data_IF_410797745304
#
_entry.id   IF_410797745304
#
_cell.length_a   1.000
_cell.length_b   1.000
_cell.length_c   1.000
_cell.angle_alpha   90.00
_cell.angle_beta   90.00
_cell.angle_gamma   90.00
#
_symmetry.space_group_name_H-M   'P 1'
#
loop_
_entity.id
_entity.type
_entity.pdbx_description
1 polymer ?
#
# COMPACT_ATOMS: atom_id res chain seq x y z
N UNK A 1 48.03 -12.50 -23.36
CA UNK A 1 46.84 -13.00 -22.68
C UNK A 1 46.40 -12.57 -21.49
N UNK A 2 47.16 -12.18 -20.39
CA UNK A 2 46.77 -11.21 -19.18
C UNK A 2 46.46 -9.94 -19.24
N UNK A 3 46.32 -9.22 -20.11
CA UNK A 3 45.93 -7.97 -20.91
C UNK A 3 44.30 -7.68 -20.88
N UNK A 4 43.52 -8.86 -22.11
CA UNK A 4 42.66 -9.29 -22.03
C UNK A 4 41.60 -9.76 -20.64
N UNK A 5 42.38 -10.15 -19.98
CA UNK A 5 41.44 -10.85 -18.81
C UNK A 5 41.32 -9.63 -17.49
N UNK A 6 42.22 -9.10 -17.77
CA UNK A 6 42.65 -6.84 -16.93
C UNK A 6 41.30 -6.82 -16.92
N UNK A 7 41.03 -6.44 -18.91
CA UNK A 7 39.69 -5.72 -19.03
C UNK A 7 38.64 -6.13 -18.71
N UNK A 8 38.27 -7.46 -18.78
CA UNK A 8 36.96 -8.61 -18.80
C UNK A 8 36.44 -8.14 -17.30
N UNK A 9 37.97 -8.28 -16.20
CA UNK A 9 37.46 -7.90 -14.54
C UNK A 9 37.57 -6.69 -14.21
N UNK A 10 37.47 -5.52 -15.08
CA UNK A 10 37.76 -4.06 -14.93
C UNK A 10 35.66 -3.83 -15.30
N UNK A 11 35.61 -4.83 -16.48
CA UNK A 11 34.55 -4.47 -16.82
C UNK A 11 33.06 -4.90 -16.19
N UNK A 12 33.67 -6.11 -15.85
CA UNK A 12 32.65 -6.93 -14.64
C UNK A 12 32.58 -6.05 -12.84
N UNK A 13 33.17 -5.46 -12.83
CA UNK A 13 33.35 -4.62 -11.58
C UNK A 13 32.80 -3.22 -11.68
N UNK A 14 32.95 -2.75 -13.23
CA UNK A 14 32.07 -1.36 -13.72
C UNK A 14 30.65 -2.11 -13.52
N UNK A 15 30.09 -2.92 -14.35
CA UNK A 15 28.45 -3.63 -14.48
C UNK A 15 28.00 -3.67 -12.93
N UNK A 16 28.79 -4.20 -12.08
CA UNK A 16 28.63 -4.57 -10.71
C UNK A 16 28.24 -3.61 -9.73
N UNK A 17 29.18 -2.12 -9.94
CA UNK A 17 28.71 -0.96 -9.55
C UNK A 17 27.60 -0.66 -10.11
N UNK A 18 27.73 -0.60 -11.40
CA UNK A 18 26.04 0.23 -12.24
C UNK A 18 24.91 -0.31 -11.63
N UNK A 19 25.26 -1.87 -11.15
CA UNK A 19 23.69 -2.62 -10.86
C UNK A 19 23.62 -1.95 -9.00
N UNK A 20 24.39 -1.83 -8.38
CA UNK A 20 24.23 -0.98 -7.03
C UNK A 20 23.97 0.15 -6.85
N UNK A 21 24.29 1.01 -7.94
CA UNK A 21 24.00 2.48 -8.23
C UNK A 21 22.34 3.01 -8.78
N UNK A 22 22.24 1.74 -9.89
CA UNK A 22 20.81 2.09 -10.14
C UNK A 22 20.05 0.92 -9.98
N UNK A 23 19.73 0.87 -8.33
CA UNK A 23 18.66 0.16 -7.92
C UNK A 23 17.45 0.64 -8.79
N UNK A 24 16.64 -0.37 -9.83
CA UNK A 24 15.81 0.29 -10.47
C UNK A 24 14.49 0.28 -9.28
N UNK A 25 14.17 1.34 -8.40
CA UNK A 25 12.81 0.91 -7.57
C UNK A 25 11.60 0.70 -8.48
N UNK A 26 11.68 -0.83 -8.34
CA UNK A 26 10.68 -1.74 -8.94
C UNK A 26 9.39 -1.60 -7.96
N UNK A 27 8.11 -0.94 -8.88
CA UNK A 27 7.05 -0.35 -8.08
C UNK A 27 6.42 -2.24 -6.87
N UNK A 28 6.28 -1.53 -5.89
CA UNK A 28 5.99 -2.67 -5.08
C UNK A 28 6.67 -3.01 -3.94
N UNK A 29 8.13 -2.80 -4.19
CA UNK A 29 9.81 -2.92 -3.12
C UNK A 29 9.40 -2.13 -1.85
N UNK A 30 7.91 -1.98 -1.18
CA UNK A 30 8.75 -1.22 -0.54
C UNK A 30 9.08 -1.69 0.77
N UNK A 31 9.58 -1.20 1.52
CA UNK A 31 10.92 -1.32 3.06
C UNK A 31 10.19 -1.70 3.96
N UNK A 32 10.61 -2.52 4.49
CA UNK A 32 11.06 -2.92 6.55
C UNK A 32 10.68 -1.55 7.30
N UNK A 33 10.05 -1.19 8.60
CA UNK A 33 10.32 -0.37 8.96
C UNK A 33 9.81 -0.55 10.21
N UNK A 34 9.98 0.19 11.60
CA UNK A 34 9.62 0.09 12.70
C UNK A 34 8.91 1.31 13.82
N UNK A 35 7.35 1.50 13.28
CA UNK A 35 7.20 3.01 14.10
C UNK A 35 5.71 2.88 14.39
N UNK A 36 5.14 3.19 15.45
CA UNK A 36 3.75 3.46 16.12
C UNK A 36 3.25 3.54 14.49
N UNK A 37 1.75 2.55 14.14
CA UNK A 37 1.07 2.85 13.66
C UNK A 37 -0.20 4.16 14.12
N UNK A 38 -0.55 5.27 13.77
CA UNK A 38 -1.51 6.19 13.80
C UNK A 38 -3.00 5.51 14.55
N UNK A 39 -3.16 5.96 15.43
CA UNK A 39 -4.36 6.11 16.16
C UNK A 39 -4.87 7.10 15.66
N UNK A 40 -6.12 6.48 14.89
CA UNK A 40 -7.03 7.46 14.80
C UNK A 40 -8.68 6.85 14.07
N UNK A 41 -9.63 7.71 13.92
CA UNK A 41 -10.92 6.88 13.19
C UNK A 41 -11.29 8.02 12.04
N UNK A 42 -11.66 7.19 11.28
CA UNK A 42 -12.53 7.31 9.52
C UNK A 42 -13.76 7.23 9.44
N UNK A 43 -14.29 7.56 8.63
CA UNK A 43 -15.66 7.18 8.38
C UNK A 43 -16.05 5.76 7.10
N UNK A 44 -16.40 4.87 7.00
CA UNK A 44 -16.41 4.36 6.10
C UNK A 44 -17.48 4.77 5.08
N UNK A 45 -17.59 3.56 4.57
CA UNK A 45 -18.42 3.92 2.72
C UNK A 45 -20.10 3.87 3.03
N UNK A 46 -20.49 3.76 4.23
CA UNK A 46 -21.76 3.14 4.99
C UNK A 46 -22.19 4.68 5.87
N UNK A 47 -20.86 5.25 6.12
CA UNK A 47 -21.02 6.67 7.38
C UNK A 47 -21.04 5.64 8.61
N UNK A 48 -20.48 4.50 8.88
CA UNK A 48 -19.68 4.10 10.34
C UNK A 48 -18.76 4.74 10.54
N UNK A 49 -18.11 5.10 12.28
CA UNK A 49 -16.94 5.42 12.38
C UNK A 49 -16.24 4.04 12.85
N UNK A 50 -14.80 3.93 11.82
CA UNK A 50 -13.81 3.18 11.91
C UNK A 50 -12.95 3.44 12.70
N UNK A 51 -12.17 2.90 13.70
CA UNK A 51 -11.32 3.02 14.81
C UNK A 51 -9.88 2.07 13.84
N UNK A 52 -8.91 2.68 14.21
CA UNK A 52 -8.47 2.12 13.44
C UNK A 52 -7.32 1.24 14.64
N UNK A 53 -7.24 1.71 15.96
CA UNK A 53 -6.47 0.81 16.87
C UNK A 53 -7.67 -0.09 17.45
N UNK A 54 -8.68 -0.54 17.04
CA UNK A 54 -9.78 -1.59 17.25
C UNK A 54 -9.21 -2.52 16.08
N UNK A 55 -9.16 -2.08 14.92
CA UNK A 55 -8.68 -2.95 13.69
C UNK A 55 -7.26 -3.85 14.10
N UNK A 56 -6.34 -2.80 14.63
CA UNK A 56 -5.07 -3.38 14.64
C UNK A 56 -4.81 -4.90 15.57
N UNK A 57 -6.03 -4.83 16.98
CA UNK A 57 -5.70 -5.60 17.74
C UNK A 57 -6.98 -6.79 17.22
N UNK A 58 -7.28 -6.93 16.26
CA UNK A 58 -7.87 -8.31 15.44
C UNK A 58 -7.03 -9.30 14.83
N UNK A 59 -5.93 -8.28 14.14
CA UNK A 59 -4.52 -8.78 13.40
C UNK A 59 -4.11 -8.01 12.57
N UNK A 60 -2.63 -8.32 11.95
CA UNK A 60 -2.16 -7.77 10.90
C UNK A 60 -2.93 -7.00 10.10
N UNK A 61 -2.60 -5.95 9.56
CA UNK A 61 -3.89 -4.94 9.25
C UNK A 61 -3.25 -4.53 7.68
N UNK A 62 -3.37 -4.39 6.68
CA UNK A 62 -3.22 -3.58 5.23
C UNK A 62 -3.78 -2.39 5.37
N UNK A 63 -3.05 -0.57 5.41
CA UNK A 63 -4.36 0.18 4.98
C UNK A 63 -3.59 0.39 3.67
N UNK A 64 -4.40 0.46 2.58
CA UNK A 64 -3.84 1.39 0.90
C UNK A 64 -4.00 2.55 0.74
N UNK A 65 -3.47 3.49 0.31
CA UNK A 65 -4.09 4.64 -0.10
C UNK A 65 -3.83 4.58 -1.29
N UNK A 66 -5.22 5.09 -2.50
CA UNK A 66 -5.01 5.57 -3.45
C UNK A 66 -5.71 6.72 -3.95
N UNK A 67 -5.58 7.49 -5.05
CA UNK A 67 -5.60 8.72 -5.54
C UNK A 67 -7.41 8.93 -5.61
N UNK A 68 -7.92 8.01 -6.44
CA UNK A 68 -9.34 8.20 -6.50
C UNK A 68 -10.39 7.01 -7.15
N UNK A 69 -11.53 6.68 -6.37
CA UNK A 69 -12.22 5.84 -6.99
C UNK A 69 -12.68 5.34 -8.02
N UNK A 70 -12.90 3.80 -8.64
CA UNK A 70 -13.41 3.73 -9.81
C UNK A 70 -12.28 3.99 -10.94
N UNK A 71 -11.06 4.63 -10.87
CA UNK A 71 -10.01 5.07 -11.66
C UNK A 71 -9.30 3.47 -12.21
N UNK A 72 -8.89 3.11 -13.77
CA UNK A 72 -8.42 1.99 -13.80
C UNK A 72 -7.05 1.69 -13.08
N UNK A 73 -6.10 2.14 -12.50
CA UNK A 73 -5.01 1.51 -11.36
C UNK A 73 -5.41 1.31 -10.15
N UNK A 74 -6.84 2.09 -9.35
CA UNK A 74 -7.22 2.22 -8.33
C UNK A 74 -8.35 1.11 -8.08
N UNK A 75 -8.68 0.88 -8.96
CA UNK A 75 -9.62 -0.71 -9.25
C UNK A 75 -8.51 -1.59 -9.60
N UNK A 76 -7.23 -1.55 -10.43
CA UNK A 76 -6.44 -3.06 -10.63
C UNK A 76 -5.66 -3.16 -8.86
N UNK A 77 -5.82 -2.23 -8.40
CA UNK A 77 -4.74 -2.38 -6.79
C UNK A 77 -5.88 -2.69 -5.85
N UNK A 78 -7.04 -2.56 -5.55
CA UNK A 78 -8.20 -2.98 -4.94
C UNK A 78 -8.89 -4.47 -5.29
N UNK A 79 -8.28 -4.54 -6.32
CA UNK A 79 -9.15 -5.75 -7.27
C UNK A 79 -8.03 -7.08 -6.93
N UNK A 80 -6.65 -6.99 -6.64
CA UNK A 80 -6.09 -7.69 -6.21
C UNK A 80 -6.08 -7.80 -4.92
N UNK A 81 -6.12 -7.34 -4.19
CA UNK A 81 -6.80 -7.42 -2.77
C UNK A 81 -7.80 -7.96 -2.52
N UNK A 82 -8.81 -7.65 -3.26
CA UNK A 82 -10.17 -8.68 -3.37
C UNK A 82 -9.97 -9.97 -3.76
N UNK A 83 -9.32 -9.99 -4.59
CA UNK A 83 -9.22 -11.84 -5.36
C UNK A 83 -8.32 -12.50 -4.67
N UNK A 84 -7.21 -11.77 -3.33
CA UNK A 84 -6.32 -12.30 -2.09
C UNK A 84 -7.01 -12.16 -0.90
N UNK A 85 -8.60 -11.66 -0.97
CA UNK A 85 -8.86 -11.29 0.80
C UNK A 85 -9.39 -12.51 1.40
N UNK A 86 -9.78 -13.63 0.81
CA UNK A 86 -10.22 -15.42 1.61
C UNK A 86 -8.72 -15.52 2.00
N UNK A 87 -7.19 -15.72 1.44
CA UNK A 87 -6.32 -16.36 1.94
C UNK A 87 -5.97 -14.61 3.19
N UNK A 88 -6.17 -14.35 3.00
CA UNK A 88 -5.65 -13.13 3.83
C UNK A 88 -6.26 -13.45 4.94
N UNK A 89 -7.66 -13.52 5.22
CA UNK A 89 -8.33 -13.42 6.48
C UNK A 89 -8.04 -14.41 7.00
N UNK A 90 -7.96 -16.29 6.16
CA UNK A 90 -7.56 -17.08 6.77
C UNK A 90 -6.40 -16.94 7.78
N UNK A 91 -5.34 -15.51 7.52
CA UNK A 91 -3.80 -15.38 8.34
C UNK A 91 -4.34 -14.23 9.44
N UNK A 92 -5.41 -13.72 9.77
CA UNK A 92 -6.28 -12.95 10.49
C UNK A 92 -6.12 -11.46 9.98
N UNK A 93 -5.69 -11.49 8.36
CA UNK A 93 -5.06 -10.13 8.20
C UNK A 93 -6.35 -9.18 7.51
N UNK A 94 -6.29 -7.74 8.50
CA UNK A 94 -7.97 -6.89 7.81
C UNK A 94 -6.84 -6.29 7.03
N UNK A 95 -8.38 -5.68 6.31
CA UNK A 95 -7.95 -4.90 4.90
C UNK A 95 -8.68 -3.69 5.02
N UNK A 96 -7.86 -2.48 4.99
CA UNK A 96 -8.44 -1.05 4.49
C UNK A 96 -8.10 -0.36 3.26
N UNK A 97 -9.16 0.09 2.60
CA UNK A 97 -8.88 1.13 1.52
C UNK A 97 -8.93 2.58 2.27
N UNK A 98 -7.75 3.77 2.23
CA UNK A 98 -8.37 4.93 1.75
C UNK A 98 -8.19 5.78 0.91
N UNK A 99 -9.07 7.16 0.46
CA UNK A 99 -8.54 7.90 -0.53
C UNK A 99 -9.48 9.23 0.28
N UNK A 100 -9.84 10.70 -0.53
CA UNK A 100 -10.04 11.78 -0.48
C UNK A 100 -11.58 11.78 -1.22
N UNK A 101 -11.94 10.38 -1.81
CA UNK A 101 -13.17 10.12 -1.88
C UNK A 101 -14.32 10.74 -1.16
N UNK A 102 -15.20 11.02 -1.77
CA UNK A 102 -16.72 11.01 -0.40
C UNK A 102 -17.04 10.05 -0.46
N UNK A 103 -18.25 9.66 0.66
CA UNK A 103 -18.78 8.30 1.10
C UNK A 103 -19.68 7.77 0.21
N UNK A 104 -20.46 8.63 -0.95
CA UNK A 104 -21.05 8.02 -1.52
C UNK A 104 -20.28 7.00 -3.32
N UNK A 105 -19.17 7.97 -3.08
CA UNK A 105 -17.95 7.60 -4.36
C UNK A 105 -17.29 6.19 -3.80
N UNK A 106 -17.20 6.16 -2.39
CA UNK A 106 -17.12 4.99 -1.86
C UNK A 106 -17.78 3.82 -2.25
N UNK A 107 -18.74 4.08 -1.59
CA UNK A 107 -20.02 3.14 -1.77
C UNK A 107 -20.23 2.39 -2.83
N UNK A 108 -19.89 3.32 -3.67
CA UNK A 108 -20.23 2.98 -5.17
C UNK A 108 -19.20 2.13 -5.40
N UNK A 109 -18.17 2.51 -5.42
CA UNK A 109 -16.72 1.68 -5.93
C UNK A 109 -16.43 0.13 -5.16
N UNK A 110 -16.88 0.45 -3.82
CA UNK A 110 -16.93 -1.07 -3.07
C UNK A 110 -17.97 -1.79 -3.85
N UNK A 111 -18.98 -1.40 -4.06
CA UNK A 111 -20.13 -2.30 -4.64
C UNK A 111 -19.98 -2.86 -5.95
N UNK A 112 -19.60 -1.78 -6.95
CA UNK A 112 -19.34 -2.07 -8.15
C UNK A 112 -18.36 -2.77 -8.10
N UNK A 113 -17.42 -3.13 -7.52
CA UNK A 113 -16.17 -3.86 -7.54
C UNK A 113 -15.85 -5.49 -6.65
N UNK A 114 -17.44 -5.50 -5.75
CA UNK A 114 -17.73 -6.12 -5.03
C UNK A 114 -16.23 -6.60 -4.28
N UNK A 115 -15.55 -5.39 -3.31
CA UNK A 115 -14.70 -4.88 -2.29
C UNK A 115 -15.11 -5.66 -0.85
N UNK A 116 -14.29 -6.78 -0.38
CA UNK A 116 -15.28 -7.09 1.02
C UNK A 116 -14.71 -7.00 2.74
N UNK A 117 -13.72 -5.80 2.21
CA UNK A 117 -13.06 -4.81 3.25
C UNK A 117 -14.13 -3.52 3.26
N UNK A 118 -13.31 -2.99 4.29
CA UNK A 118 -14.44 -1.48 4.06
C UNK A 118 -12.82 -0.42 3.67
N UNK A 119 -14.05 0.64 2.88
CA UNK A 119 -12.99 1.93 2.26
C UNK A 119 -13.55 3.22 3.13
N UNK A 120 -12.59 4.19 3.79
CA UNK A 120 -12.60 5.22 4.41
C UNK A 120 -13.09 6.20 3.27
N UNK A 121 -13.78 7.03 3.31
CA UNK A 121 -14.03 8.08 3.06
C UNK A 121 -13.30 9.62 3.67
N UNK A 122 -12.09 10.01 3.11
CA UNK A 122 -11.38 11.17 3.87
C UNK A 122 -11.40 12.44 2.92
N UNK A 123 -12.20 12.85 3.01
CA UNK A 123 -12.34 13.72 1.94
C UNK A 123 -11.49 15.26 2.95
N UNK A 124 -11.47 16.08 3.76
CA UNK A 124 -10.81 16.17 4.48
C UNK A 124 -9.35 15.89 5.00
N UNK A 125 -8.50 14.59 4.81
CA UNK A 125 -7.70 14.12 4.56
C UNK A 125 -6.83 13.94 6.02
N UNK A 126 -7.84 13.92 7.24
CA UNK A 126 -7.55 13.63 8.32
C UNK A 126 -6.21 12.20 8.49
N UNK A 127 -7.18 11.13 7.82
CA UNK A 127 -6.39 9.95 7.43
C UNK A 127 -5.09 9.61 6.75
N UNK A 128 -5.14 10.37 5.52
CA UNK A 128 -4.17 10.43 5.09
C UNK A 128 -2.82 11.60 5.73
N UNK A 129 -3.45 12.60 6.40
CA UNK A 129 -2.00 13.47 6.89
C UNK A 129 -1.62 12.37 8.16
N UNK A 130 -2.44 11.85 8.95
CA UNK A 130 -1.97 10.45 10.26
C UNK A 130 -1.01 10.07 9.80
N UNK A 131 -1.17 9.23 8.57
CA UNK A 131 -0.11 8.14 8.09
C UNK A 131 1.16 8.94 6.84
N UNK A 132 0.70 10.63 7.54
CA UNK A 132 2.29 11.27 6.60
C UNK A 132 2.12 10.87 4.99
N UNK A 133 0.85 10.29 4.33
CA UNK A 133 0.82 9.85 2.65
C UNK A 133 1.08 11.47 1.86
N UNK A 134 1.31 11.77 0.93
CA UNK A 134 1.75 12.55 -0.04
C UNK A 134 0.86 12.89 -0.81
N UNK A 135 0.41 14.05 -0.84
CA UNK A 135 -1.16 14.25 -1.39
C UNK A 135 -0.24 15.03 -3.49
N UNK A 136 -0.81 14.42 -4.03
CA UNK A 136 -0.50 15.30 -5.12
C UNK A 136 -1.93 15.91 -5.75
N UNK A 137 -1.57 17.31 -5.89
CA UNK A 137 -2.49 17.62 -6.88
C UNK A 137 -2.73 17.92 -8.57
N UNK A 138 -3.88 17.76 -8.74
CA UNK A 138 -4.25 17.58 -10.21
C UNK A 138 -5.30 18.70 -9.93
N UNK A 139 -5.09 19.81 -10.82
CA UNK A 139 -5.79 20.91 -10.68
C UNK A 139 -6.27 20.88 -9.29
N UNK A 140 -7.58 21.73 -8.76
CA UNK A 140 -7.97 21.93 -7.68
C UNK A 140 -8.19 20.75 -6.93
N UNK A 141 -7.97 19.59 -7.20
CA UNK A 141 -8.19 18.38 -6.35
C UNK A 141 -6.90 17.65 -5.96
N UNK A 142 -7.15 17.34 -4.08
CA UNK A 142 -6.07 16.99 -3.36
C UNK A 142 -6.22 15.14 -3.98
N UNK A 143 -5.31 14.52 -4.09
CA UNK A 143 -5.52 13.05 -4.30
C UNK A 143 -4.36 12.99 -3.40
N UNK A 144 -4.22 11.27 -2.90
CA UNK A 144 -3.60 10.61 -1.84
C UNK A 144 -2.64 9.78 -3.15
N UNK A 145 -1.18 10.14 -2.36
CA UNK A 145 -0.17 9.14 -3.77
C UNK A 145 -0.82 7.56 -2.89
N UNK A 146 -0.39 6.94 -4.15
CA UNK A 146 -0.56 5.30 -3.90
C UNK A 146 0.32 5.02 -3.18
N UNK A 147 0.23 4.62 -1.69
CA UNK A 147 1.05 3.95 -0.83
C UNK A 147 0.14 2.57 -0.01
N UNK A 148 0.93 1.99 0.51
CA UNK A 148 0.51 0.63 1.21
C UNK A 148 1.28 0.58 2.72
N UNK A 149 0.62 0.02 3.16
CA UNK A 149 1.37 -0.43 5.23
C UNK A 149 0.77 -1.50 5.18
N UNK A 150 1.68 -2.30 5.62
CA UNK A 150 1.39 -3.27 6.62
C UNK A 150 1.85 -3.30 8.08
N UNK A 151 0.65 -2.97 9.12
CA UNK A 151 0.79 -3.00 10.33
C UNK A 151 0.21 -4.62 11.05
N UNK A 152 1.30 -4.66 12.50
CA UNK A 152 1.38 -5.63 12.66
C UNK A 152 2.00 -4.90 14.38
N UNK A 153 1.16 -5.42 15.40
CA UNK A 153 0.54 -5.15 16.99
C UNK A 153 1.12 -3.75 17.32
N UNK A 154 0.36 -2.86 16.66
CA UNK A 154 0.41 -1.47 16.30
C UNK A 154 1.36 -0.81 16.32
N UNK A 155 2.32 -1.50 14.97
CA UNK A 155 3.24 -1.32 14.34
C UNK A 155 3.35 -0.72 12.67
N UNK A 156 3.60 -0.39 12.26
CA UNK A 156 3.93 -0.23 11.02
C UNK A 156 5.02 -1.12 10.90
N UNK A 157 5.20 -2.36 9.99
CA UNK A 157 6.13 -2.89 10.03
C UNK A 157 6.68 -3.24 8.38
N UNK A 158 6.32 -2.56 7.74
CA UNK A 158 6.62 -2.50 6.20
C UNK A 158 5.54 -1.37 5.64
N UNK A 159 6.51 -0.34 4.70
CA UNK A 159 5.80 0.71 3.82
C UNK A 159 6.08 0.45 2.59
N UNK A 160 5.02 0.74 1.55
CA UNK A 160 5.34 1.06 0.15
C UNK A 160 5.04 2.13 -0.44
N UNK A 161 6.04 3.42 -0.62
CA UNK A 161 5.80 4.89 -1.20
C UNK A 161 5.27 4.72 -1.92
N UNK A 162 5.61 3.66 -3.18
CA UNK A 162 5.34 3.87 -4.73
C UNK A 162 4.38 2.01 -4.74
N UNK A 163 3.13 2.02 -3.92
CA UNK A 163 2.68 0.60 -4.32
C UNK A 163 2.33 0.40 -5.62
N UNK A 164 2.11 -1.03 -5.55
CA UNK A 164 2.15 -1.65 -6.93
C UNK A 164 0.27 -1.57 -6.96
N UNK A 165 -0.27 -2.18 -8.37
CA UNK A 165 -1.59 -1.98 -8.64
C UNK A 165 -2.08 -3.33 -8.74
N UNK A 166 -1.96 -4.14 -9.60
CA UNK A 166 -1.77 -5.55 -9.74
C UNK A 166 -1.40 -6.42 -8.93
N UNK A 167 0.12 -6.49 -8.62
CA UNK A 167 0.77 -6.99 -7.61
C UNK A 167 0.74 -7.06 -6.46
N UNK A 168 -0.32 -6.12 -5.56
CA UNK A 168 -0.08 -5.64 -4.21
C UNK A 168 -0.67 -6.77 -3.39
N UNK A 169 -1.06 -7.47 -3.31
CA UNK A 169 -1.50 -8.84 -2.93
C UNK A 169 -0.68 -9.90 -2.98
N UNK A 170 0.47 -9.51 -3.86
CA UNK A 170 1.58 -10.65 -3.94
C UNK A 170 2.56 -9.98 -2.94
N UNK A 171 2.85 -8.64 -2.82
CA UNK A 171 3.63 -7.79 -2.53
C UNK A 171 3.36 -7.92 -0.60
N UNK A 172 2.00 -7.83 -0.44
CA UNK A 172 1.45 -7.98 0.92
C UNK A 172 1.63 -9.64 1.43
N UNK A 173 1.35 -10.45 0.95
CA UNK A 173 1.70 -12.04 1.07
C UNK A 173 3.47 -12.18 1.00
N UNK A 174 3.93 -11.83 0.25
CA UNK A 174 5.56 -11.81 0.79
C UNK A 174 5.92 -11.43 2.00
N UNK A 175 5.79 -10.38 2.23
CA UNK A 175 6.05 -9.76 3.31
C UNK A 175 5.34 -10.39 4.53
N UNK A 176 4.21 -10.70 4.65
CA UNK A 176 3.76 -11.36 5.82
C UNK A 176 4.34 -12.48 5.82
N UNK A 177 4.79 -13.36 4.82
CA UNK A 177 5.95 -14.76 4.73
C UNK A 177 7.20 -14.41 5.35
N UNK A 178 8.00 -13.04 5.25
CA UNK A 178 9.00 -12.76 5.88
C UNK A 178 9.04 -12.43 7.13
N UNK A 179 7.12 -12.54 7.48
CA UNK A 179 7.41 -11.52 9.30
C UNK A 179 7.14 -12.60 9.60
N UNK A 180 6.59 -13.95 9.60
CA UNK A 180 6.56 -15.29 10.80
C UNK A 180 7.77 -15.58 11.03
#
# INVERSE_FOLDING_TARGET
MKFRLLILAALLMIAAILHSIFGTAVAGEGEKVSYDAPIISGVNQDGATVNFADIYKKGPTVVFFYPKAGTPGCTKQACSLRDAFADLSKEGVQVIGVSFDKQEDQKKFKADQKLPFDLIADPEGKVVAAFKVDKMLKGLLSLASRQCFLIKGGKVVWHDAKASTAEQAADIKRVLAELK
#
